data_IF_510943855883
#
_entry.id   IF_510943855883
#
_cell.length_a   1.000
_cell.length_b   1.000
_cell.length_c   1.000
_cell.angle_alpha   90.00
_cell.angle_beta   90.00
_cell.angle_gamma   90.00
#
_symmetry.space_group_name_H-M   'P 1'
#
loop_
_entity.id
_entity.type
_entity.pdbx_description
1 polymer ?
#
# COMPACT_ATOMS: atom_id res chain seq x y z
N UNK A 1 21.80 -8.76 0.05
CA UNK A 1 20.64 -8.11 -1.44
C UNK A 1 20.16 -9.27 -1.84
N UNK A 2 20.59 -10.10 -2.54
CA UNK A 2 20.32 -11.05 -3.44
C UNK A 2 19.28 -12.38 -2.42
N UNK A 3 19.21 -12.55 -1.24
CA UNK A 3 18.61 -12.79 -0.95
C UNK A 3 17.37 -12.67 -1.07
N UNK A 4 17.07 -11.14 -0.82
CA UNK A 4 15.87 -10.17 -0.51
C UNK A 4 15.63 -10.29 -2.13
N UNK A 5 16.35 -10.25 -3.29
CA UNK A 5 15.98 -10.27 -4.73
C UNK A 5 15.16 -11.79 -5.05
N UNK A 6 15.33 -12.45 -4.21
CA UNK A 6 15.17 -14.28 -4.44
C UNK A 6 13.49 -14.31 -3.91
N UNK A 7 13.57 -13.95 -2.17
CA UNK A 7 12.34 -14.36 -1.61
C UNK A 7 11.04 -12.76 -1.19
N UNK A 8 11.92 -11.90 -1.79
CA UNK A 8 10.68 -10.69 -1.43
C UNK A 8 9.17 -10.72 -2.12
N UNK A 9 8.26 -11.13 -1.45
CA UNK A 9 6.62 -10.49 -2.31
C UNK A 9 6.82 -9.28 -3.00
N UNK A 10 7.39 -8.40 -3.15
CA UNK A 10 7.11 -7.61 -3.55
C UNK A 10 7.93 -7.42 -4.86
N UNK A 11 7.10 -7.32 -6.22
CA UNK A 11 7.94 -7.22 -7.40
C UNK A 11 8.47 -5.82 -7.72
N UNK A 12 8.16 -5.64 -7.29
CA UNK A 12 9.21 -3.73 -7.25
C UNK A 12 10.50 -4.12 -6.46
N UNK A 13 10.38 -4.72 -5.44
CA UNK A 13 11.87 -4.89 -4.55
C UNK A 13 12.22 -5.70 -5.12
N UNK A 14 12.19 -6.78 -5.71
CA UNK A 14 12.94 -7.59 -6.34
C UNK A 14 13.75 -7.18 -7.41
N UNK A 15 12.76 -6.66 -8.43
CA UNK A 15 13.18 -5.39 -9.48
C UNK A 15 14.69 -4.67 -8.95
N UNK A 16 14.13 -3.77 -8.07
CA UNK A 16 14.84 -2.61 -7.69
C UNK A 16 16.40 -3.63 -7.12
N UNK A 17 16.61 -4.56 -6.37
CA UNK A 17 17.69 -5.18 -5.66
C UNK A 17 18.46 -5.85 -7.47
N UNK A 18 17.71 -6.50 -8.45
CA UNK A 18 18.23 -6.98 -9.35
C UNK A 18 18.71 -6.00 -10.28
N UNK A 19 18.65 -4.86 -10.08
CA UNK A 19 19.04 -3.98 -10.88
C UNK A 19 20.50 -3.56 -10.12
N UNK A 20 20.72 -3.44 -9.04
CA UNK A 20 21.53 -2.73 -8.07
C UNK A 20 22.71 -3.97 -8.28
N UNK A 21 21.99 -5.27 -8.39
CA UNK A 21 23.21 -6.56 -8.66
C UNK A 21 23.84 -6.36 -9.94
N UNK A 22 22.98 -5.96 -10.86
CA UNK A 22 23.47 -5.96 -12.10
C UNK A 22 24.47 -4.59 -12.55
N UNK A 23 24.18 -3.41 -11.30
CA UNK A 23 24.90 -1.82 -11.54
C UNK A 23 26.39 -2.88 -10.60
N UNK A 24 26.18 -3.65 -9.87
CA UNK A 24 27.49 -3.58 -9.30
C UNK A 24 28.65 -4.63 -9.87
N UNK A 25 27.89 -5.63 -10.97
CA UNK A 25 28.47 -6.52 -11.92
C UNK A 25 28.95 -5.35 -12.74
N UNK A 26 29.24 -4.17 -12.86
CA UNK A 26 30.36 -3.37 -13.34
C UNK A 26 28.73 -2.99 -14.95
N UNK A 27 27.88 -2.88 -15.55
CA UNK A 27 27.22 -3.19 -16.57
C UNK A 27 26.64 -1.71 -16.69
N UNK A 28 26.49 -1.13 -17.69
CA UNK A 28 26.27 -0.09 -17.85
C UNK A 28 24.77 0.57 -17.49
N UNK A 29 24.09 1.92 -17.12
CA UNK A 29 23.09 2.14 -16.59
C UNK A 29 21.75 1.83 -18.16
N UNK A 30 22.32 1.86 -18.97
CA UNK A 30 21.16 1.10 -20.31
C UNK A 30 21.18 -0.14 -20.17
N UNK A 31 22.24 -0.71 -20.59
CA UNK A 31 21.94 -2.58 -20.41
C UNK A 31 21.49 -3.02 -19.44
N UNK A 32 21.42 -2.35 -17.74
CA UNK A 32 20.65 -2.92 -16.98
C UNK A 32 19.06 -2.19 -17.23
N UNK A 33 19.01 -1.35 -17.67
CA UNK A 33 17.37 -0.83 -18.23
C UNK A 33 17.18 -1.66 -19.37
N UNK A 34 17.34 -1.93 -20.05
CA UNK A 34 17.06 -3.15 -21.28
C UNK A 34 16.81 -4.73 -20.02
N UNK A 35 17.52 -4.88 -19.21
CA UNK A 35 17.56 -6.11 -18.83
C UNK A 35 16.43 -6.23 -18.33
N UNK A 36 15.75 -4.75 -17.40
CA UNK A 36 14.87 -4.85 -16.06
C UNK A 36 13.65 -4.22 -16.95
N UNK A 37 13.63 -3.60 -18.31
CA UNK A 37 12.60 -2.97 -18.55
C UNK A 37 12.56 -1.81 -18.23
N UNK A 38 13.64 -0.92 -17.27
CA UNK A 38 13.48 0.47 -17.05
C UNK A 38 14.38 1.45 -18.09
N UNK A 39 13.75 2.87 -18.19
CA UNK A 39 14.68 3.73 -18.52
C UNK A 39 16.30 3.80 -17.56
N UNK A 40 17.18 4.17 -18.34
CA UNK A 40 18.25 4.34 -17.58
C UNK A 40 18.44 5.40 -16.10
N UNK A 41 17.67 6.60 -16.52
CA UNK A 41 17.37 7.53 -15.37
C UNK A 41 16.78 6.78 -13.95
N UNK A 42 15.90 6.21 -14.74
CA UNK A 42 15.39 4.98 -13.19
C UNK A 42 16.09 4.25 -12.63
N UNK A 43 17.26 3.35 -13.36
CA UNK A 43 18.24 2.91 -13.03
C UNK A 43 19.27 3.89 -12.34
N UNK A 44 20.08 4.87 -12.76
CA UNK A 44 20.63 5.93 -11.75
C UNK A 44 20.03 6.64 -10.89
N UNK A 45 18.91 6.80 -10.94
CA UNK A 45 17.69 7.06 -9.18
C UNK A 45 17.87 5.85 -8.13
N UNK A 46 17.97 4.95 -8.71
CA UNK A 46 17.57 3.94 -7.82
C UNK A 46 19.27 3.53 -7.20
N UNK A 47 20.08 3.42 -8.21
CA UNK A 47 21.31 3.21 -8.09
C UNK A 47 22.09 4.12 -7.08
N UNK A 48 21.54 5.23 -7.41
CA UNK A 48 21.80 6.66 -6.04
C UNK A 48 20.91 6.44 -5.01
N UNK A 49 19.37 6.14 -4.88
CA UNK A 49 19.08 5.82 -3.86
C UNK A 49 19.78 4.67 -2.69
N UNK A 50 20.15 3.84 -3.70
CA UNK A 50 20.94 2.63 -2.68
C UNK A 50 22.23 3.17 -2.19
N UNK A 51 22.94 3.60 -3.04
CA UNK A 51 24.30 4.26 -2.28
C UNK A 51 24.02 4.96 -0.95
N UNK A 52 22.58 6.14 -1.12
CA UNK A 52 22.30 6.97 0.29
C UNK A 52 21.86 5.66 1.26
N UNK A 53 21.09 4.66 1.20
CA UNK A 53 20.54 4.64 2.15
C UNK A 53 20.46 2.73 2.06
N UNK A 54 20.98 2.25 1.26
CA UNK A 54 21.03 0.80 1.11
C UNK A 54 19.48 0.03 0.90
N UNK A 55 19.57 -1.23 1.20
CA UNK A 55 18.20 -1.42 1.34
C UNK A 55 16.82 -1.09 1.31
N UNK A 56 16.81 -0.04 2.47
CA UNK A 56 15.62 0.54 2.65
C UNK A 56 15.47 1.75 2.18
N UNK A 57 16.44 2.40 1.04
CA UNK A 57 16.15 3.13 0.28
C UNK A 57 15.58 2.21 -1.17
N UNK A 58 15.56 1.31 -1.41
CA UNK A 58 14.88 0.58 -2.31
C UNK A 58 13.79 0.43 -2.06
N UNK A 59 13.38 0.23 -0.84
CA UNK A 59 11.50 0.32 -0.37
C UNK A 59 10.98 1.35 -0.76
N UNK A 60 9.41 0.83 -0.67
CA UNK A 60 8.38 1.87 -1.21
C UNK A 60 8.22 2.87 -0.15
N UNK A 61 8.33 3.86 0.11
CA UNK A 61 8.19 4.67 1.00
C UNK A 61 6.67 4.87 1.27
N UNK A 62 6.36 4.77 2.99
CA UNK A 62 4.96 4.64 3.35
C UNK A 62 4.10 5.95 3.09
N UNK A 63 2.96 5.96 2.91
CA UNK A 63 2.50 7.27 2.77
C UNK A 63 2.06 7.35 0.56
N UNK A 64 2.64 6.67 0.09
CA UNK A 64 2.37 6.77 -1.33
C UNK A 64 1.41 6.27 -1.86
N UNK A 65 0.15 7.44 -2.71
CA UNK A 65 -0.69 7.07 -3.03
C UNK A 65 -2.15 7.78 -3.08
N UNK A 66 -2.76 7.57 -3.50
CA UNK A 66 -4.52 7.85 -2.96
C UNK A 66 -4.96 8.21 -1.61
N UNK A 67 -5.03 8.81 -0.59
CA UNK A 67 -5.45 8.56 0.46
C UNK A 67 -7.06 7.57 0.39
N UNK A 68 -7.21 6.72 1.40
CA UNK A 68 -8.02 6.02 1.50
C UNK A 68 -9.44 6.91 1.87
N UNK A 69 -10.35 6.32 1.15
CA UNK A 69 -11.66 7.09 1.55
C UNK A 69 -12.36 7.17 3.00
N UNK A 70 -11.85 6.04 3.51
CA UNK A 70 -11.82 5.37 4.79
C UNK A 70 -10.97 5.56 5.72
N UNK A 71 -10.75 6.01 7.10
CA UNK A 71 -9.87 6.30 7.64
C UNK A 71 -10.22 5.34 9.01
N UNK A 72 -9.12 4.62 9.25
CA UNK A 72 -9.63 3.79 10.89
C UNK A 72 -9.80 4.76 11.66
N UNK A 73 -8.81 5.52 12.08
CA UNK A 73 -8.55 6.33 13.14
C UNK A 73 -9.53 7.50 12.62
N UNK A 74 -10.49 7.66 11.99
CA UNK A 74 -11.24 8.93 11.75
C UNK A 74 -13.19 8.26 11.52
N UNK A 75 -13.25 7.29 10.76
CA UNK A 75 -14.46 6.37 10.66
C UNK A 75 -14.83 5.33 11.41
N UNK A 76 -13.85 4.58 11.71
CA UNK A 76 -14.43 3.59 12.78
C UNK A 76 -15.44 3.86 13.79
N UNK A 77 -15.67 4.74 14.90
CA UNK A 77 -16.64 4.20 15.03
C UNK A 77 -17.94 4.90 15.29
N UNK A 78 -18.28 5.66 13.94
CA UNK A 78 -19.15 6.24 13.23
C UNK A 78 -19.85 5.20 12.12
N UNK A 79 -18.59 3.96 11.53
CA UNK A 79 -18.97 3.17 11.01
C UNK A 79 -19.43 2.54 11.75
N UNK A 80 -18.74 1.84 12.76
CA UNK A 80 -19.26 0.34 14.03
C UNK A 80 -20.70 0.38 14.41
N UNK A 81 -20.91 1.91 14.64
CA UNK A 81 -22.45 2.46 15.14
C UNK A 81 -23.14 2.12 14.18
N UNK A 82 -23.01 3.09 12.96
CA UNK A 82 -24.04 2.49 11.82
C UNK A 82 -24.21 1.07 11.42
N UNK A 83 -23.31 0.05 11.84
CA UNK A 83 -23.70 -1.31 11.56
C UNK A 83 -24.47 -2.18 12.16
N UNK A 84 -24.32 -1.41 13.27
CA UNK A 84 -24.93 -2.17 14.98
C UNK A 84 -26.52 -2.23 14.50
N UNK A 85 -26.64 -0.55 14.05
CA UNK A 85 -28.29 -0.38 14.03
C UNK A 85 -29.02 -0.77 12.85
N UNK A 86 -27.78 -1.08 11.72
CA UNK A 86 -28.48 -1.82 10.46
C UNK A 86 -27.72 -3.61 10.81
N UNK A 87 -27.34 -4.15 11.32
CA UNK A 87 -26.66 -5.61 11.35
C UNK A 87 -27.24 -6.46 10.06
N UNK A 88 -27.93 -6.15 9.47
CA UNK A 88 -28.37 -7.52 8.58
C UNK A 88 -28.66 -6.63 7.05
N UNK A 89 -28.08 -5.35 6.83
CA UNK A 89 -28.49 -4.69 5.94
C UNK A 89 -27.30 -3.55 5.75
N UNK A 90 -26.50 -4.28 4.89
CA UNK A 90 -24.94 -3.35 5.08
C UNK A 90 -25.35 -2.11 4.42
N UNK A 91 -25.85 -2.07 3.31
CA UNK A 91 -26.48 -0.92 2.19
C UNK A 91 -26.84 0.15 3.03
N UNK A 92 -28.10 -0.28 4.03
CA UNK A 92 -28.52 0.71 5.17
C UNK A 92 -27.72 1.20 5.86
N UNK A 93 -26.57 0.76 6.57
CA UNK A 93 -25.75 1.08 7.51
C UNK A 93 -24.59 2.07 6.64
N UNK A 94 -24.53 1.41 5.63
CA UNK A 94 -23.60 2.64 4.39
C UNK A 94 -24.23 3.79 4.63
N UNK A 95 -25.40 3.55 3.72
CA UNK A 95 -25.99 5.24 3.68
C UNK A 95 -26.63 5.68 5.03
N UNK A 96 -26.67 5.22 6.00
CA UNK A 96 -26.62 6.16 7.38
C UNK A 96 -25.19 6.80 7.82
N UNK A 97 -23.96 5.78 7.35
CA UNK A 97 -23.02 6.21 8.00
C UNK A 97 -22.65 7.29 6.56
N UNK A 98 -22.76 7.14 5.68
CA UNK A 98 -22.46 8.84 4.73
C UNK A 98 -23.13 9.75 4.97
N UNK A 99 -24.31 9.70 5.04
CA UNK A 99 -25.44 10.29 5.56
C UNK A 99 -24.41 11.65 7.28
N UNK A 100 -23.65 10.71 7.47
CA UNK A 100 -23.10 11.76 8.92
C UNK A 100 -21.62 12.72 8.45
N UNK A 101 -21.33 12.39 7.53
CA UNK A 101 -20.03 12.54 6.85
C UNK A 101 -21.04 14.39 6.48
N UNK A 102 -19.69 14.97 6.74
CA UNK A 102 -19.56 16.68 6.01
C UNK A 102 -19.87 16.41 4.63
N UNK A 103 -20.89 17.21 4.42
CA UNK A 103 -21.46 17.79 2.76
C UNK A 103 -20.01 18.43 1.72
N UNK A 104 -20.77 17.77 0.31
CA UNK A 104 -19.28 17.08 -0.56
C UNK A 104 -17.86 16.17 -0.56
N UNK A 105 -18.13 15.70 0.82
CA UNK A 105 -17.48 14.10 0.96
C UNK A 105 -17.63 13.76 -0.30
N UNK A 106 -16.66 12.66 -0.34
CA UNK A 106 -16.52 11.90 -1.74
C UNK A 106 -17.28 10.61 -1.18
N UNK A 107 -18.16 9.80 -2.47
CA UNK A 107 -19.17 8.61 -2.19
C UNK A 107 -18.56 7.65 -1.85
N UNK A 108 -18.40 6.43 -1.14
CA UNK A 108 -18.15 5.51 -0.85
C UNK A 108 -18.10 4.58 -1.68
N UNK A 109 -17.88 3.09 -2.59
CA UNK A 109 -18.58 2.38 -2.70
C UNK A 109 -18.58 1.10 -2.17
N UNK A 110 -19.85 0.34 -2.03
CA UNK A 110 -20.43 -0.84 -1.56
C UNK A 110 -19.15 -1.54 -0.97
N UNK A 111 -17.97 -2.19 -2.15
CA UNK A 111 -17.51 -3.07 -1.37
C UNK A 111 -16.18 -2.43 -1.08
N UNK A 112 -15.78 -0.77 -1.36
CA UNK A 112 -14.91 -0.19 -0.42
C UNK A 112 -15.26 0.02 1.31
N UNK A 113 -16.91 0.21 1.02
CA UNK A 113 -17.38 -0.17 2.84
C UNK A 113 -16.82 -1.76 3.41
N UNK A 114 -17.35 -2.67 2.74
CA UNK A 114 -17.61 -4.00 3.07
C UNK A 114 -15.70 -4.23 3.48
N UNK A 115 -14.66 -3.81 2.37
CA UNK A 115 -13.50 -4.24 2.45
C UNK A 115 -12.75 -3.64 3.75
N UNK A 116 -13.46 -2.38 4.38
CA UNK A 116 -13.13 -1.68 5.56
C UNK A 116 -13.70 -2.23 6.64
N UNK A 117 -14.86 -2.72 6.94
CA UNK A 117 -15.02 -4.11 7.92
C UNK A 117 -14.36 -4.91 7.87
N UNK A 118 -13.79 -5.78 6.67
CA UNK A 118 -13.06 -6.69 6.64
C UNK A 118 -11.67 -6.50 8.03
N UNK A 119 -11.30 -5.25 7.45
CA UNK A 119 -10.24 -4.55 8.05
C UNK A 119 -10.24 -4.44 9.34
N UNK A 120 -10.67 -4.42 9.97
CA UNK A 120 -11.85 -3.93 11.48
C UNK A 120 -11.55 -4.77 12.32
N UNK A 121 -12.58 -6.09 11.71
CA UNK A 121 -12.21 -7.58 12.38
C UNK A 121 -10.77 -7.87 12.08
N UNK A 122 -10.16 -7.61 10.83
CA UNK A 122 -8.74 -8.40 11.02
C UNK A 122 -7.73 -7.80 12.28
N UNK A 123 -7.89 -6.45 12.59
CA UNK A 123 -7.22 -5.79 13.51
C UNK A 123 -7.91 -6.30 14.69
N UNK A 124 -9.24 -6.42 15.13
CA UNK A 124 -9.50 -7.05 15.97
C UNK A 124 -8.87 -8.16 16.61
N UNK A 125 -8.70 -8.72 15.73
CA UNK A 125 -8.78 -10.12 16.12
C UNK A 125 -6.55 -10.15 16.23
N UNK A 126 -6.16 -9.44 15.85
CA UNK A 126 -5.11 -9.00 15.89
C UNK A 126 -4.59 -9.12 17.36
N UNK A 127 -5.42 -8.27 18.05
CA UNK A 127 -4.93 -7.10 19.04
C UNK A 127 -5.24 -8.07 20.79
N UNK A 128 -6.43 -9.43 20.10
CA UNK A 128 -6.62 -10.45 21.46
C UNK A 128 -5.67 -11.82 21.56
N UNK A 129 -4.67 -11.41 20.10
CA UNK A 129 -3.81 -12.90 20.39
C UNK A 129 -2.46 -12.71 20.71
N UNK A 130 -2.37 -11.59 21.55
CA UNK A 130 -0.93 -10.42 21.90
C UNK A 130 -0.96 -10.90 23.95
#
# INVERSE_FOLDING_TARGET
>A
MEHTYKTSPSHALRLRCQLVLLKADGRTSQDVGRVVGLCHVSVSSWTKRHREAGLEGLKTKPGRGRKPRLAVAQDEAAVRAAVQSNRQRITLAKAAWEAQRASGSPAVGRDTFCAFLKALVADSNASVAG
#
